data_IF_759625546393
#
_entry.id   IF_759625546393
#
_cell.length_a   1.000
_cell.length_b   1.000
_cell.length_c   1.000
_cell.angle_alpha   90.00
_cell.angle_beta   90.00
_cell.angle_gamma   90.00
#
_symmetry.space_group_name_H-M   'P 1'
#
loop_
_entity.id
_entity.type
_entity.pdbx_description
1 polymer ?
#
# COMPACT_ATOMS: atom_id res chain seq x y z
N UNK A 1 -11.46 8.04 14.84
CA UNK A 1 -11.31 9.19 15.12
C UNK A 1 -10.23 9.18 14.63
N UNK A 2 -9.38 9.84 13.65
CA UNK A 2 -7.72 10.19 13.44
C UNK A 2 -7.32 11.48 14.73
N UNK A 3 -5.97 10.79 15.05
CA UNK A 3 -5.32 11.61 15.74
C UNK A 3 -3.94 12.30 15.69
N UNK A 4 -3.63 11.46 14.36
CA UNK A 4 -2.73 11.79 13.65
C UNK A 4 -1.56 11.54 14.47
N UNK A 5 -1.27 10.76 15.47
CA UNK A 5 -0.03 10.44 16.52
C UNK A 5 0.89 9.33 15.98
N UNK A 6 0.29 8.76 14.81
CA UNK A 6 0.96 7.72 13.74
C UNK A 6 1.25 7.91 12.48
N UNK A 7 2.16 7.46 11.83
CA UNK A 7 1.97 7.56 10.09
C UNK A 7 0.69 7.10 9.53
N UNK A 8 0.80 8.20 8.39
CA UNK A 8 -0.52 8.06 7.41
C UNK A 8 -0.85 6.86 7.50
N UNK A 9 0.24 6.25 6.72
CA UNK A 9 -0.26 4.35 6.22
C UNK A 9 -1.07 3.65 7.41
N UNK A 10 -0.60 3.78 8.66
CA UNK A 10 -0.48 3.08 9.29
C UNK A 10 -2.14 3.61 10.44
N UNK A 11 -2.32 4.76 10.22
CA UNK A 11 -3.97 5.43 10.26
C UNK A 11 -4.61 5.04 9.12
N UNK A 12 -4.48 4.66 7.72
CA UNK A 12 -5.25 3.49 6.70
C UNK A 12 -5.42 2.46 6.85
N UNK A 13 -4.57 1.13 7.63
CA UNK A 13 -3.99 0.02 8.07
C UNK A 13 -5.60 -0.41 8.82
N UNK A 14 -5.64 0.51 10.15
CA UNK A 14 -6.50 0.45 11.18
C UNK A 14 -7.90 0.84 10.59
N UNK A 15 -7.83 2.36 9.87
CA UNK A 15 -9.30 2.59 9.17
C UNK A 15 -9.72 1.13 8.44
N UNK A 16 -8.68 0.49 7.69
CA UNK A 16 -9.41 -0.64 6.67
C UNK A 16 -9.90 -1.74 7.42
N UNK A 17 -9.32 -2.01 8.01
CA UNK A 17 -9.57 -3.53 9.35
C UNK A 17 -11.00 -3.00 9.84
N UNK A 18 -10.85 -1.52 10.66
CA UNK A 18 -12.39 -0.78 11.05
C UNK A 18 -13.73 -0.91 9.96
N UNK A 19 -13.50 -0.74 8.99
CA UNK A 19 -14.37 -0.10 7.35
C UNK A 19 -14.86 -1.68 7.19
N UNK A 20 -13.58 -2.76 6.98
CA UNK A 20 -13.93 -4.24 6.99
C UNK A 20 -14.78 -4.88 8.01
N UNK A 21 -14.58 -4.57 9.50
CA UNK A 21 -15.46 -4.92 10.69
C UNK A 21 -16.87 -3.91 10.53
N UNK A 22 -17.01 -3.19 10.10
CA UNK A 22 -18.37 -2.08 10.30
C UNK A 22 -18.94 -2.82 9.02
N UNK A 23 -18.66 -3.19 7.62
CA UNK A 23 -19.51 -3.88 6.68
C UNK A 23 -20.33 -5.35 7.25
N UNK A 24 -18.95 -5.84 7.78
CA UNK A 24 -19.66 -7.19 8.51
C UNK A 24 -20.68 -7.25 9.59
N UNK A 25 -20.81 -6.15 10.67
CA UNK A 25 -21.87 -6.41 11.18
C UNK A 25 -22.57 -5.30 10.68
N UNK A 26 -22.99 -5.12 9.61
CA UNK A 26 -23.55 -4.03 8.80
C UNK A 26 -23.98 -2.25 9.84
N UNK A 27 -22.93 -2.00 10.01
CA UNK A 27 -22.70 -0.70 10.63
C UNK A 27 -22.63 0.30 9.90
N UNK A 28 -23.15 1.63 10.04
CA UNK A 28 -22.14 2.78 9.67
C UNK A 28 -21.02 3.06 9.89
N UNK A 29 -19.93 3.57 9.01
CA UNK A 29 -18.85 3.65 9.50
C UNK A 29 -18.77 5.52 9.26
N UNK A 30 -17.67 6.01 10.36
CA UNK A 30 -17.83 7.54 10.45
C UNK A 30 -15.99 8.00 10.00
N UNK A 31 -15.61 8.60 9.79
CA UNK A 31 -14.76 8.96 9.79
C UNK A 31 -14.70 10.17 11.02
N UNK A 32 -14.16 10.35 11.88
CA UNK A 32 -13.63 12.01 12.72
C UNK A 32 -12.61 12.15 12.91
N UNK A 33 -12.07 13.48 11.77
CA UNK A 33 -10.79 14.12 11.52
C UNK A 33 -10.89 15.19 12.25
N UNK A 34 -11.98 16.01 13.32
CA UNK A 34 -11.28 16.87 14.36
C UNK A 34 -9.92 17.36 14.44
N UNK A 35 -8.87 15.93 14.91
CA UNK A 35 -7.83 16.42 15.61
C UNK A 35 -6.63 15.62 14.83
N UNK A 36 -6.85 15.84 13.25
CA UNK A 36 -6.40 14.93 12.20
C UNK A 36 -5.05 16.06 11.74
N UNK A 37 -3.68 15.64 12.13
CA UNK A 37 -2.37 16.61 11.68
C UNK A 37 -2.31 16.33 10.52
N UNK A 38 -3.21 16.28 9.50
CA UNK A 38 -2.72 16.36 7.89
C UNK A 38 -4.04 16.94 7.37
N UNK A 39 -4.98 17.22 8.04
CA UNK A 39 -5.77 18.40 7.50
C UNK A 39 -7.47 17.32 7.98
N UNK A 40 -8.18 17.78 6.31
CA UNK A 40 -9.27 17.30 6.57
C UNK A 40 -9.44 15.61 5.73
N UNK A 41 -10.39 15.06 6.60
CA UNK A 41 -10.34 13.69 5.29
C UNK A 41 -10.80 14.02 4.02
N UNK A 42 -11.36 15.03 3.69
CA UNK A 42 -12.14 15.24 2.10
C UNK A 42 -11.04 15.79 1.48
N UNK A 43 -10.10 16.23 1.99
CA UNK A 43 -8.54 16.89 1.34
C UNK A 43 -8.06 15.92 0.50
N UNK A 44 -8.14 15.22 0.45
CA UNK A 44 -7.33 13.47 0.29
C UNK A 44 -8.05 12.32 -0.16
N UNK A 45 -9.07 12.22 0.20
CA UNK A 45 -9.69 11.01 0.25
C UNK A 45 -11.53 11.27 -0.05
N UNK A 46 -12.07 10.93 -1.07
CA UNK A 46 -13.68 10.78 -1.36
C UNK A 46 -14.39 10.64 0.39
N UNK A 47 -15.69 11.47 0.68
CA UNK A 47 -16.50 11.37 1.68
C UNK A 47 -16.89 9.25 1.87
N UNK A 48 -16.39 8.76 3.31
CA UNK A 48 -16.97 7.31 2.99
C UNK A 48 -18.52 7.59 3.44
N UNK A 49 -19.25 8.32 3.79
CA UNK A 49 -20.81 8.12 3.54
C UNK A 49 -20.87 8.13 1.94
N UNK A 50 -20.44 8.77 0.59
CA UNK A 50 -20.83 8.11 -0.53
C UNK A 50 -20.66 7.10 -0.84
N UNK A 51 -19.66 6.45 -0.23
CA UNK A 51 -19.04 5.09 -0.66
C UNK A 51 -19.94 3.73 -0.07
N UNK A 52 -20.30 4.06 1.33
CA UNK A 52 -20.96 3.15 2.16
C UNK A 52 -21.91 3.60 2.97
N UNK A 53 -22.96 3.47 1.96
CA UNK A 53 -24.36 4.14 2.60
C UNK A 53 -25.06 3.20 3.66
N UNK A 54 -24.30 3.29 4.73
CA UNK A 54 -24.80 1.91 6.37
C UNK A 54 -26.44 1.85 5.89
N UNK A 55 -26.69 1.00 6.86
CA UNK A 55 -28.26 0.21 6.67
C UNK A 55 -29.32 1.56 7.32
N UNK A 56 -28.74 2.52 7.54
CA UNK A 56 -29.87 3.36 8.13
C UNK A 56 -29.39 4.69 6.79
N UNK A 57 -30.15 4.92 6.01
CA UNK A 57 -30.39 6.17 5.29
C UNK A 57 -30.00 7.82 5.62
N UNK A 58 -29.28 8.70 5.80
CA UNK A 58 -29.01 9.78 6.59
C UNK A 58 -28.93 9.30 8.33
N UNK A 59 -27.93 8.48 8.80
CA UNK A 59 -27.30 8.43 10.02
C UNK A 59 -26.54 9.67 9.99
N UNK A 60 -26.74 10.10 11.36
CA UNK A 60 -25.56 11.51 11.52
C UNK A 60 -24.78 11.12 12.29
N UNK A 61 -23.25 11.13 12.19
CA UNK A 61 -22.26 11.24 12.99
C UNK A 61 -22.55 11.42 14.89
N UNK A 62 -22.34 10.46 15.87
CA UNK A 62 -22.95 10.83 17.15
C UNK A 62 -22.08 12.31 17.99
N UNK A 63 -22.53 12.91 19.07
CA UNK A 63 -22.39 13.87 19.62
C UNK A 63 -21.07 13.87 20.22
N UNK A 64 -20.27 14.71 20.71
CA UNK A 64 -19.22 14.58 21.28
C UNK A 64 -19.33 13.86 22.78
N UNK A 65 -20.49 13.85 23.57
CA UNK A 65 -20.20 13.68 25.14
C UNK A 65 -20.92 12.35 24.52
N UNK A 66 -20.60 11.72 23.52
CA UNK A 66 -21.16 9.93 23.14
C UNK A 66 -19.99 8.82 22.56
N UNK A 67 -18.57 10.06 22.21
CA UNK A 67 -17.42 9.56 21.70
C UNK A 67 -16.87 8.69 23.25
N UNK A 68 -16.99 7.34 23.72
CA UNK A 68 -16.71 7.39 24.80
C UNK A 68 -15.37 5.90 24.51
N UNK A 69 -14.69 5.69 25.01
CA UNK A 69 -13.68 4.76 24.71
C UNK A 69 -14.02 3.84 26.04
N UNK A 70 -14.70 2.25 25.29
CA UNK A 70 -14.85 1.41 26.42
C UNK A 70 -16.26 1.56 27.39
N UNK A 71 -16.87 0.45 27.83
CA UNK A 71 -17.02 -1.40 27.40
C UNK A 71 -17.62 -1.41 26.61
N UNK A 72 -17.78 -2.95 26.47
CA UNK A 72 -18.72 -3.74 25.83
C UNK A 72 -19.98 -4.08 26.12
N UNK A 73 -20.45 -3.37 27.32
CA UNK A 73 -21.52 -3.26 28.13
C UNK A 73 -22.46 -2.36 28.65
N UNK A 74 -22.48 -1.04 27.91
CA UNK A 74 -22.63 0.26 28.22
C UNK A 74 -24.35 -0.14 27.67
N UNK A 75 -25.38 0.62 27.88
CA UNK A 75 -26.28 0.51 27.63
C UNK A 75 -27.00 1.19 26.52
N UNK A 76 -25.86 1.97 25.59
CA UNK A 76 -25.62 2.54 24.64
C UNK A 76 -25.55 1.87 22.97
N UNK A 77 -25.96 0.98 23.28
CA UNK A 77 -25.42 -0.02 22.54
C UNK A 77 -26.34 -0.11 21.06
N UNK A 78 -26.32 1.15 20.85
CA UNK A 78 -26.42 1.96 19.34
C UNK A 78 -24.82 2.63 19.16
N UNK A 79 -24.38 1.76 18.46
CA UNK A 79 -23.04 2.40 16.97
C UNK A 79 -22.58 3.15 16.83
N UNK A 80 -21.50 3.26 18.06
CA UNK A 80 -19.87 4.20 18.06
C UNK A 80 -19.02 3.53 18.62
N UNK A 81 -18.20 2.89 17.64
CA UNK A 81 -16.70 1.84 18.61
C UNK A 81 -16.01 3.02 17.58
N UNK A 82 -15.61 3.75 18.98
CA UNK A 82 -14.42 5.02 18.56
C UNK A 82 -12.89 4.13 18.53
N UNK A 83 -12.66 3.93 17.27
CA UNK A 83 -11.31 3.59 16.61
C UNK A 83 -10.10 4.85 16.80
N UNK A 84 -9.60 4.74 17.37
CA UNK A 84 -8.28 5.39 17.50
C UNK A 84 -6.68 5.04 17.63
N UNK A 85 -5.60 5.76 16.90
CA UNK A 85 -4.49 4.47 17.34
C UNK A 85 -3.91 4.38 18.93
N UNK A 86 -4.45 4.86 19.66
CA UNK A 86 -4.54 4.55 21.20
C UNK A 86 -5.31 3.70 21.79
N UNK A 87 -6.87 3.83 21.08
CA UNK A 87 -8.13 2.85 21.64
C UNK A 87 -7.84 1.81 20.76
N UNK A 88 -7.04 1.60 19.13
CA UNK A 88 -7.20 0.39 18.49
C UNK A 88 -6.70 -0.98 19.36
N UNK A 89 -5.69 -1.25 20.83
CA UNK A 89 -5.52 -2.36 21.39
C UNK A 89 -6.63 -3.19 21.56
N UNK A 90 -8.08 -1.82 22.13
CA UNK A 90 -8.68 -2.74 22.66
C UNK A 90 -9.64 -3.11 22.12
N UNK A 91 -10.05 -2.91 20.58
CA UNK A 91 -10.86 -2.98 20.01
C UNK A 91 -10.01 -4.25 18.72
N UNK A 92 -8.89 -4.40 18.38
CA UNK A 92 -7.83 -4.93 17.61
C UNK A 92 -7.17 -6.12 18.36
N UNK A 93 -7.59 -6.07 19.38
CA UNK A 93 -6.77 -7.16 20.80
C UNK A 93 -6.75 -8.86 19.91
N UNK A 94 -6.35 -9.76 20.96
CA UNK A 94 -6.32 -11.59 20.68
C UNK A 94 -8.12 -11.42 20.14
N UNK A 95 -8.81 -11.09 20.82
CA UNK A 95 -10.49 -11.38 20.55
C UNK A 95 -10.50 -11.23 18.77
N UNK A 96 -9.84 -9.96 17.73
CA UNK A 96 -9.91 -9.77 16.62
C UNK A 96 -9.01 -10.77 16.12
N UNK A 97 -8.26 -11.10 16.68
CA UNK A 97 -7.41 -12.24 15.63
C UNK A 97 -7.90 -13.70 15.65
N UNK A 98 -8.78 -13.68 16.91
CA UNK A 98 -9.56 -15.26 17.04
C UNK A 98 -10.54 -15.47 16.33
N UNK A 99 -11.65 -14.32 15.96
CA UNK A 99 -12.60 -14.01 15.07
C UNK A 99 -12.02 -14.06 13.45
N UNK A 100 -11.05 -13.25 12.60
CA UNK A 100 -10.63 -12.99 12.02
C UNK A 100 -9.60 -13.87 11.34
N UNK A 101 -8.72 -14.37 12.19
CA UNK A 101 -8.21 -15.31 11.37
C UNK A 101 -8.75 -16.70 11.15
N UNK A 102 -8.30 -17.08 10.26
CA UNK A 102 -8.64 -18.89 9.11
C UNK A 102 -7.91 -19.72 10.67
N UNK A 103 -8.85 -20.31 11.82
CA UNK A 103 -7.93 -21.69 12.71
C UNK A 103 -7.04 -22.09 11.94
N UNK A 104 -8.27 -22.73 10.97
CA UNK A 104 -7.25 -24.48 10.31
C UNK A 104 -6.57 -24.39 9.55
N UNK A 105 -6.26 -22.78 8.72
CA UNK A 105 -5.21 -22.35 7.89
C UNK A 105 -3.45 -22.57 8.50
N UNK A 106 -2.55 -22.41 7.70
CA UNK A 106 -1.41 -22.81 8.35
C UNK A 106 -0.65 -21.40 7.84
N UNK A 107 0.26 -20.56 8.85
CA UNK A 107 1.19 -19.75 8.45
C UNK A 107 0.43 -18.45 7.87
N UNK A 108 0.89 -17.72 6.61
CA UNK A 108 0.29 -16.46 6.50
C UNK A 108 -1.64 -16.93 5.65
N UNK A 109 -1.67 -18.23 5.06
CA UNK A 109 -2.95 -18.58 4.77
C UNK A 109 -4.17 -18.07 5.98
N UNK A 110 -3.94 -18.26 7.22
CA UNK A 110 -4.33 -17.67 8.82
C UNK A 110 -4.88 -16.49 8.79
N UNK A 111 -3.70 -15.29 7.84
CA UNK A 111 -3.91 -14.01 7.74
C UNK A 111 -4.63 -13.79 6.36
N UNK A 112 -5.32 -14.40 5.25
CA UNK A 112 -5.74 -14.45 4.15
C UNK A 112 -7.24 -13.22 4.66
N UNK A 113 -7.99 -14.24 5.49
CA UNK A 113 -9.31 -13.28 4.94
C UNK A 113 -8.87 -11.69 6.20
N UNK A 114 -7.86 -11.38 6.72
CA UNK A 114 -7.51 -9.97 7.11
C UNK A 114 -7.01 -9.39 5.97
N UNK A 115 -6.15 -9.96 5.12
CA UNK A 115 -5.88 -9.34 4.08
C UNK A 115 -6.83 -8.97 2.69
N UNK A 116 -7.56 -9.70 2.90
CA UNK A 116 -8.71 -9.83 1.66
C UNK A 116 -9.95 -8.32 2.49
N UNK A 117 -10.19 -8.71 3.17
CA UNK A 117 -10.91 -7.28 3.97
C UNK A 117 -10.45 -6.12 4.07
N UNK A 118 -8.93 -5.73 4.12
CA UNK A 118 -7.99 -4.58 4.39
C UNK A 118 -8.07 -4.48 2.48
N UNK A 119 -7.92 -5.06 1.64
CA UNK A 119 -7.84 -4.77 0.15
C UNK A 119 -9.05 -4.84 -0.24
N UNK A 120 -10.28 -5.53 0.24
CA UNK A 120 -11.80 -4.88 -0.59
C UNK A 120 -11.84 -2.85 0.14
N UNK A 121 -11.85 -3.17 1.74
CA UNK A 121 -11.66 -1.56 2.52
C UNK A 121 -10.77 -0.70 1.80
N UNK A 122 -9.83 -1.06 1.06
CA UNK A 122 -9.02 -0.13 0.04
C UNK A 122 -9.68 0.33 -0.65
N UNK A 123 -9.93 -0.40 -1.54
CA UNK A 123 -10.58 -0.43 -3.05
C UNK A 123 -12.25 -0.16 -2.86
N UNK A 124 -13.35 -0.13 -2.11
CA UNK A 124 -14.52 0.06 -1.74
C UNK A 124 -14.33 1.68 -1.16
N UNK A 125 -13.73 1.36 0.12
CA UNK A 125 -13.76 2.26 1.25
C UNK A 125 -13.12 3.58 1.31
N UNK A 126 -11.43 3.60 1.16
CA UNK A 126 -10.67 4.61 1.14
C UNK A 126 -10.45 5.06 -0.45
N UNK A 127 -11.00 5.61 -1.30
CA UNK A 127 -10.87 5.99 -2.61
C UNK A 127 -10.11 7.19 -1.98
N UNK A 128 -8.88 7.63 -2.92
CA UNK A 128 -8.54 8.96 -2.96
C UNK A 128 -9.71 9.99 -3.91
N UNK A 129 -9.70 11.37 -3.51
CA UNK A 129 -10.53 12.44 -3.83
C UNK A 129 -10.18 12.20 -5.36
N UNK A 130 -11.28 13.18 -6.14
CA UNK A 130 -11.07 13.46 -7.64
C UNK A 130 -9.81 13.96 -7.69
N UNK A 131 -9.07 15.08 -7.36
CA UNK A 131 -7.76 15.83 -7.11
C UNK A 131 -6.54 14.91 -7.06
N UNK A 132 -6.28 13.97 -6.29
CA UNK A 132 -5.48 13.06 -6.11
C UNK A 132 -5.62 11.81 -6.91
N UNK A 133 -6.84 11.50 -7.48
CA UNK A 133 -7.03 10.16 -8.90
C UNK A 133 -6.19 11.21 -10.02
N UNK A 134 -6.39 12.05 -10.46
CA UNK A 134 -5.72 12.95 -11.50
C UNK A 134 -4.31 12.94 -11.35
N UNK A 135 -3.73 13.52 -9.75
CA UNK A 135 -2.58 13.54 -9.78
C UNK A 135 -1.74 12.03 -9.88
N UNK A 136 -2.47 10.84 -9.63
CA UNK A 136 -1.74 9.44 -9.39
C UNK A 136 -2.10 9.22 -10.65
N UNK A 137 -3.41 9.29 -11.44
CA UNK A 137 -3.13 8.93 -13.30
C UNK A 137 -2.01 9.86 -14.21
N UNK A 138 -1.68 11.40 -13.49
CA UNK A 138 -0.86 11.98 -14.64
C UNK A 138 1.04 11.20 -13.90
N UNK A 139 1.03 10.66 -12.26
CA UNK A 139 2.10 9.94 -12.60
C UNK A 139 2.27 8.76 -13.20
N UNK A 140 1.23 7.91 -13.46
CA UNK A 140 1.12 6.69 -14.46
C UNK A 140 0.95 6.87 -15.69
N UNK A 141 0.56 8.35 -16.42
CA UNK A 141 0.65 8.27 -18.06
C UNK A 141 1.97 8.77 -18.10
N UNK A 142 2.68 9.61 -17.37
CA UNK A 142 4.02 9.97 -17.28
C UNK A 142 4.87 8.62 -17.90
N UNK A 143 4.70 7.52 -16.79
CA UNK A 143 5.70 6.42 -16.96
C UNK A 143 5.50 5.69 -18.13
N UNK A 144 3.93 5.10 -18.17
CA UNK A 144 3.54 4.09 -19.37
C UNK A 144 4.30 5.08 -20.65
N UNK A 145 4.25 6.36 -20.81
CA UNK A 145 5.28 7.22 -22.08
C UNK A 145 6.15 7.10 -21.87
N UNK A 146 6.62 6.94 -20.93
CA UNK A 146 8.36 6.82 -20.88
C UNK A 146 8.40 5.44 -21.76
N UNK A 147 8.07 3.82 -20.75
CA UNK A 147 8.11 3.11 -21.07
C UNK A 147 7.43 2.67 -22.35
N UNK A 148 7.09 3.20 -23.17
CA UNK A 148 6.46 3.31 -24.86
C UNK A 148 5.47 2.60 -24.74
N UNK A 149 4.76 2.34 -23.83
CA UNK A 149 3.70 1.46 -23.20
C UNK A 149 2.43 2.31 -24.49
N UNK A 150 3.17 2.40 -25.35
CA UNK A 150 1.94 3.18 -26.27
C UNK A 150 0.60 2.03 -26.78
N UNK A 151 -0.96 1.80 -26.42
CA UNK A 151 -1.95 1.41 -27.24
C UNK A 151 -1.92 -0.42 -27.83
N UNK A 152 -2.15 -1.09 -27.04
CA UNK A 152 -3.19 -2.02 -27.43
C UNK A 152 -4.34 -1.34 -27.86
N UNK A 153 -4.62 -1.48 -29.14
CA UNK A 153 -5.92 -1.02 -29.39
C UNK A 153 -7.45 -1.85 -28.93
N UNK A 154 -8.05 -1.55 -28.36
CA UNK A 154 -8.84 -2.32 -28.24
C UNK A 154 -9.67 -2.85 -29.76
N UNK A 155 -9.16 -3.90 -29.84
CA UNK A 155 -9.83 -4.68 -30.82
C UNK A 155 -11.51 -5.04 -30.23
N UNK A 156 -12.39 -4.94 -30.93
CA UNK A 156 -13.72 -4.88 -30.69
C UNK A 156 -13.49 -6.43 -31.55
N UNK A 157 -14.01 -7.25 -30.76
CA UNK A 157 -14.79 -8.48 -30.80
C UNK A 157 -15.13 -9.28 -29.95
N UNK A 158 -16.18 -9.20 -29.24
CA UNK A 158 -17.20 -9.61 -28.14
C UNK A 158 -17.06 -11.20 -28.42
N UNK A 159 -15.66 -12.20 -27.86
CA UNK A 159 -16.55 -13.23 -27.82
C UNK A 159 -16.29 -13.37 -26.39
N UNK A 160 -17.98 -13.94 -25.91
CA UNK A 160 -17.99 -14.29 -24.70
C UNK A 160 -17.28 -15.46 -24.34
N UNK A 161 -16.38 -15.55 -23.31
CA UNK A 161 -15.74 -16.37 -22.66
C UNK A 161 -16.05 -16.30 -21.26
N UNK A 162 -17.14 -16.62 -20.55
CA UNK A 162 -17.29 -16.80 -19.29
C UNK A 162 -16.33 -17.34 -18.49
N UNK A 163 -15.10 -16.26 -18.07
CA UNK A 163 -14.15 -16.96 -17.12
C UNK A 163 -13.72 -15.83 -16.62
N UNK A 164 -13.74 -15.38 -15.35
CA UNK A 164 -13.64 -14.68 -14.39
C UNK A 164 -11.74 -14.06 -13.93
N UNK A 165 -11.14 -13.79 -15.08
CA UNK A 165 -9.70 -13.24 -15.20
C UNK A 165 -9.67 -11.78 -14.57
N UNK A 166 -8.91 -11.39 -13.62
CA UNK A 166 -8.75 -10.23 -13.70
C UNK A 166 -8.06 -9.27 -14.88
N UNK A 167 -8.49 -8.17 -14.98
CA UNK A 167 -7.88 -7.44 -16.41
C UNK A 167 -6.05 -7.36 -16.09
N UNK A 168 -5.46 -8.10 -17.69
CA UNK A 168 -4.26 -7.98 -17.57
C UNK A 168 -3.60 -6.31 -17.38
N UNK A 169 -3.17 -6.04 -16.08
CA UNK A 169 -2.66 -4.68 -16.31
C UNK A 169 -1.03 -4.50 -16.21
N UNK A 170 -0.44 -4.11 -17.70
CA UNK A 170 0.99 -3.99 -17.57
C UNK A 170 1.88 -3.60 -16.33
N UNK A 171 2.82 -4.90 -16.06
CA UNK A 171 3.34 -4.81 -14.87
C UNK A 171 5.10 -4.54 -15.29
N UNK A 172 5.52 -2.96 -16.05
CA UNK A 172 6.76 -3.23 -16.37
C UNK A 172 7.90 -2.04 -15.30
N UNK A 173 7.86 -2.32 -13.91
CA UNK A 173 8.53 -1.52 -13.39
C UNK A 173 8.12 -2.60 -11.94
N UNK A 174 9.26 -2.17 -10.84
CA UNK A 174 9.69 -2.62 -9.89
C UNK A 174 9.39 -1.17 -8.87
N UNK A 175 8.77 -1.31 -7.97
CA UNK A 175 8.74 -0.53 -6.89
C UNK A 175 9.99 -0.46 -5.45
N UNK A 176 10.30 0.72 -5.13
CA UNK A 176 11.29 0.03 -4.02
C UNK A 176 11.14 1.45 -2.89
N UNK A 177 10.44 1.18 -1.89
CA UNK A 177 10.50 1.88 -0.69
C UNK A 177 11.82 2.06 0.54
N UNK A 178 12.32 3.13 0.49
CA UNK A 178 13.09 3.43 1.58
C UNK A 178 12.88 4.71 2.55
N UNK A 179 12.47 3.98 3.87
CA UNK A 179 11.98 4.27 4.95
C UNK A 179 13.66 4.73 5.93
N UNK A 180 14.22 5.93 5.68
CA UNK A 180 14.95 6.63 6.88
C UNK A 180 14.47 7.26 7.97
N UNK A 181 14.37 9.09 7.72
CA UNK A 181 13.76 9.56 8.84
C UNK A 181 13.45 8.68 10.01
N UNK A 182 12.54 8.97 10.40
CA UNK A 182 12.45 8.72 12.25
C UNK A 182 12.36 7.14 12.26
N UNK A 183 12.23 6.06 11.61
CA UNK A 183 12.54 5.04 11.79
C UNK A 183 13.74 3.92 11.32
N UNK A 184 14.34 3.47 12.29
CA UNK A 184 15.89 2.52 12.15
C UNK A 184 15.40 1.13 11.93
N UNK A 185 15.86 0.26 11.02
CA UNK A 185 15.61 -1.45 10.64
C UNK A 185 14.99 -2.01 11.89
N UNK A 186 14.21 -2.96 11.48
CA UNK A 186 13.58 -3.87 12.19
C UNK A 186 14.38 -5.47 13.20
N UNK A 187 15.37 -5.20 11.89
CA UNK A 187 16.31 -6.60 12.26
C UNK A 187 17.20 -6.12 13.37
N UNK A 188 17.80 -7.30 13.95
CA UNK A 188 18.83 -7.07 15.17
C UNK A 188 19.71 -6.34 14.74
N UNK A 189 20.33 -6.86 13.42
CA UNK A 189 21.55 -6.39 12.91
C UNK A 189 21.53 -5.14 12.79
N UNK A 190 20.45 -4.61 12.69
CA UNK A 190 21.01 -2.85 12.08
C UNK A 190 19.64 -2.23 13.21
N UNK A 191 19.84 -2.90 14.24
CA UNK A 191 18.70 -2.42 15.32
C UNK A 191 18.67 -0.58 15.53
N UNK A 192 20.50 -0.20 15.57
CA UNK A 192 20.87 0.95 15.96
C UNK A 192 21.11 1.69 14.40
N UNK A 193 20.69 1.54 13.55
CA UNK A 193 21.27 2.05 11.88
C UNK A 193 20.69 1.91 10.85
N UNK A 194 21.08 2.29 9.92
CA UNK A 194 19.40 1.95 8.64
C UNK A 194 19.80 0.96 7.98
N UNK A 195 19.30 0.44 7.15
CA UNK A 195 19.49 -0.43 6.71
C UNK A 195 20.14 0.10 5.31
N UNK A 196 21.51 -0.37 4.76
CA UNK A 196 22.39 0.41 3.59
C UNK A 196 21.44 0.18 2.28
N UNK A 197 22.12 1.25 1.47
CA UNK A 197 21.50 1.35 0.48
C UNK A 197 21.82 0.16 -0.47
N UNK A 198 23.13 -0.57 -0.67
CA UNK A 198 23.74 -1.52 -1.20
C UNK A 198 22.70 -2.65 -1.18
N UNK A 199 22.23 -2.96 0.10
CA UNK A 199 20.69 -4.18 0.00
C UNK A 199 19.65 -3.69 -0.96
N UNK A 200 19.14 -2.49 -0.84
CA UNK A 200 18.35 -1.95 -1.91
C UNK A 200 18.82 -2.13 -3.03
N UNK A 201 19.62 -1.70 -3.67
CA UNK A 201 20.35 -1.82 -5.34
C UNK A 201 20.23 -3.28 -5.30
N UNK A 202 20.75 -4.08 -4.53
CA UNK A 202 20.92 -5.41 -4.97
C UNK A 202 19.76 -6.03 -4.68
N UNK A 203 18.75 -6.27 -3.62
CA UNK A 203 17.62 -6.30 -3.91
C UNK A 203 16.59 -6.20 -5.08
N UNK A 204 16.86 -4.51 -5.39
CA UNK A 204 15.96 -4.48 -6.68
C UNK A 204 16.44 -5.34 -8.25
N UNK A 205 17.72 -5.44 -8.00
CA UNK A 205 18.36 -6.05 -9.28
C UNK A 205 18.23 -7.57 -9.25
N UNK A 206 18.39 -8.40 -7.79
CA UNK A 206 17.54 -9.37 -7.75
C UNK A 206 16.53 -9.97 -8.19
N UNK A 207 15.62 -9.26 -7.62
CA UNK A 207 13.99 -8.94 -8.29
C UNK A 207 13.94 -8.82 -9.43
N UNK A 208 14.54 -8.07 -10.35
CA UNK A 208 14.65 -7.94 -11.89
C UNK A 208 14.69 -8.78 -12.17
N UNK A 209 16.06 -9.27 -12.26
CA UNK A 209 16.27 -10.52 -12.67
C UNK A 209 15.65 -11.97 -12.22
N UNK A 210 15.18 -11.77 -11.55
CA UNK A 210 14.47 -13.44 -11.01
C UNK A 210 13.21 -13.37 -11.73
N UNK A 211 11.84 -11.71 -12.02
CA UNK A 211 10.95 -11.75 -12.63
C UNK A 211 10.91 -11.41 -13.77
N UNK A 212 11.91 -10.64 -14.34
CA UNK A 212 12.06 -10.77 -15.87
C UNK A 212 13.03 -10.93 -16.62
N UNK A 213 14.32 -11.70 -16.22
CA UNK A 213 15.59 -11.45 -16.99
C UNK A 213 15.72 -13.07 -17.46
N UNK A 214 15.65 -14.10 -15.98
CA UNK A 214 15.36 -15.28 -15.95
C UNK A 214 14.37 -16.33 -16.20
N UNK A 215 13.21 -15.62 -16.52
CA UNK A 215 12.39 -15.90 -16.98
C UNK A 215 11.53 -17.57 -16.19
N UNK A 216 10.18 -16.41 -15.07
CA UNK A 216 9.18 -16.73 -14.68
C UNK A 216 8.53 -15.78 -15.56
N UNK A 217 7.56 -16.45 -17.00
CA UNK A 217 6.75 -15.79 -17.45
C UNK A 217 5.51 -15.78 -16.79
N UNK A 218 4.89 -15.29 -16.24
CA UNK A 218 4.28 -14.96 -15.17
C UNK A 218 2.51 -14.67 -15.69
N UNK A 219 3.17 -13.45 -16.52
CA UNK A 219 1.81 -12.82 -17.06
C UNK A 219 1.55 -13.62 -18.78
N UNK A 220 2.10 -14.27 -19.29
CA UNK A 220 2.00 -15.12 -20.56
C UNK A 220 0.98 -16.14 -20.38
N UNK A 221 -0.03 -15.78 -20.80
CA UNK A 221 -1.27 -16.70 -21.41
C UNK A 221 -0.55 -17.71 -22.27
N UNK A 222 -0.72 -18.94 -22.21
CA UNK A 222 -0.38 -20.09 -23.01
C UNK A 222 -0.63 -19.59 -24.50
N UNK A 223 -1.63 -18.81 -25.23
CA UNK A 223 -1.39 -18.81 -26.52
C UNK A 223 -1.29 -17.65 -27.18
N UNK A 224 0.32 -16.82 -26.67
CA UNK A 224 1.15 -16.06 -27.23
C UNK A 224 2.45 -16.00 -26.46
N UNK A 225 3.67 -16.85 -26.84
CA UNK A 225 4.70 -16.57 -26.21
C UNK A 225 5.71 -15.44 -26.50
N UNK A 226 5.21 -14.29 -26.48
CA UNK A 226 6.05 -13.32 -27.12
C UNK A 226 7.18 -12.68 -25.44
N UNK A 227 8.07 -13.16 -25.64
CA UNK A 227 8.32 -12.68 -24.35
C UNK A 227 8.85 -10.75 -24.39
N UNK A 228 7.69 -10.03 -23.39
CA UNK A 228 7.72 -8.73 -23.19
C UNK A 228 9.62 -8.74 -23.00
N UNK A 229 10.43 -8.18 -23.93
CA UNK A 229 11.67 -7.50 -24.16
C UNK A 229 11.37 -6.87 -22.98
N UNK A 230 11.92 -6.94 -21.98
CA UNK A 230 12.31 -5.57 -21.06
C UNK A 230 13.44 -5.56 -20.73
N UNK A 231 14.30 -3.88 -20.92
CA UNK A 231 15.61 -3.86 -21.28
C UNK A 231 16.08 -4.77 -19.71
N UNK A 232 17.76 -4.90 -20.07
CA UNK A 232 18.71 -5.48 -19.11
C UNK A 232 18.51 -4.99 -18.00
N UNK A 233 18.41 -3.57 -17.62
CA UNK A 233 18.36 -2.53 -16.56
C UNK A 233 16.91 -2.60 -15.80
N UNK A 234 17.17 -2.44 -14.80
CA UNK A 234 16.13 -2.38 -13.85
C UNK A 234 15.06 -1.21 -14.44
N UNK A 235 13.48 -1.04 -13.99
CA UNK A 235 12.95 0.13 -14.17
C UNK A 235 12.31 0.20 -13.07
N UNK A 236 12.56 1.12 -12.45
CA UNK A 236 11.95 1.56 -10.66
C UNK A 236 11.75 2.45 -10.57
N UNK A 237 10.70 2.59 -9.92
CA UNK A 237 10.01 3.42 -9.03
C UNK A 237 10.28 3.32 -7.82
N UNK A 238 10.66 4.43 -7.14
CA UNK A 238 11.69 5.18 -5.84
C UNK A 238 10.71 5.87 -5.04
N UNK A 239 10.34 5.47 -4.07
CA UNK A 239 9.69 6.56 -2.75
C UNK A 239 10.53 6.37 -1.68
N UNK A 240 10.91 7.57 -1.18
CA UNK A 240 12.02 7.86 -0.17
C UNK A 240 11.18 9.24 0.82
N UNK A 241 11.50 9.10 1.92
CA UNK A 241 11.09 10.11 3.29
C UNK A 241 12.34 11.29 3.09
N UNK A 242 13.65 10.78 2.40
CA UNK A 242 14.82 11.34 2.67
C UNK A 242 15.13 11.71 1.38
N UNK A 243 15.27 13.16 0.75
CA UNK A 243 15.58 13.57 -0.67
C UNK A 243 17.25 13.08 -0.93
N UNK A 244 18.08 13.33 0.25
CA UNK A 244 19.74 12.82 0.40
C UNK A 244 19.39 11.46 -0.44
N UNK A 245 18.62 10.51 0.50
CA UNK A 245 18.80 8.88 0.10
C UNK A 245 19.01 8.38 -1.13
N UNK A 246 17.27 9.35 -1.46
CA UNK A 246 16.79 9.25 -2.78
C UNK A 246 18.23 9.36 -3.78
N UNK A 247 18.90 10.42 -4.07
CA UNK A 247 19.80 10.63 -4.33
C UNK A 247 21.17 9.83 -4.31
N UNK A 248 21.28 9.62 -3.57
CA UNK A 248 22.74 8.31 -2.94
C UNK A 248 21.98 6.99 -3.95
N UNK A 249 20.66 6.62 -3.68
CA UNK A 249 20.23 5.60 -4.66
C UNK A 249 20.15 5.64 -6.07
N UNK A 250 19.78 7.03 -6.68
CA UNK A 250 20.23 6.67 -8.28
C UNK A 250 21.33 6.90 -8.07
N UNK A 251 22.44 7.65 -7.63
CA UNK A 251 23.97 7.67 -8.07
C UNK A 251 24.61 6.32 -8.16
N UNK A 252 23.53 5.16 -7.24
CA UNK A 252 24.00 3.45 -7.42
C UNK A 252 23.87 2.87 -8.62
N UNK A 253 23.20 3.85 -9.04
CA UNK A 253 22.34 2.99 -10.52
C UNK A 253 23.19 3.41 -11.80
N UNK A 254 23.53 3.20 -13.08
CA UNK A 254 24.41 3.38 -13.95
C UNK A 254 23.33 4.34 -14.44
N UNK A 255 23.54 5.43 -15.43
CA UNK A 255 22.70 6.39 -15.82
C UNK A 255 21.74 6.04 -16.81
N UNK A 256 21.85 5.04 -17.56
CA UNK A 256 21.49 4.07 -18.33
C UNK A 256 19.51 3.52 -17.70
N UNK A 257 19.80 3.75 -16.36
CA UNK A 257 19.10 2.96 -16.12
C UNK A 257 17.49 3.54 -15.86
N UNK A 258 16.40 3.43 -16.02
CA UNK A 258 15.09 3.94 -16.11
C UNK A 258 14.54 4.19 -14.81
N UNK A 259 15.01 4.98 -13.62
CA UNK A 259 14.64 5.23 -12.25
C UNK A 259 14.02 6.32 -12.38
N UNK A 260 12.77 6.38 -11.36
CA UNK A 260 11.52 7.69 -11.52
C UNK A 260 11.39 7.76 -9.86
N UNK A 261 11.11 9.13 -9.75
CA UNK A 261 10.42 9.56 -8.34
C UNK A 261 9.80 10.77 -8.17
N UNK A 262 8.83 11.19 -7.54
CA UNK A 262 8.33 12.41 -7.30
C UNK A 262 8.56 13.39 -7.34
N UNK A 263 10.51 13.49 -7.00
CA UNK A 263 10.85 15.28 -7.00
C UNK A 263 11.91 14.96 -8.77
N UNK A 264 11.69 13.92 -9.47
CA UNK A 264 12.17 13.91 -10.69
C UNK A 264 11.39 13.81 -11.86
N UNK A 265 9.94 14.01 -11.58
CA UNK A 265 8.71 13.99 -12.39
C UNK A 265 9.13 15.03 -13.44
N UNK A 266 8.91 15.46 -15.03
CA UNK A 266 8.79 15.79 -15.51
C UNK A 266 7.57 16.62 -15.29
N UNK A 267 6.30 16.64 -14.44
CA UNK A 267 5.47 17.60 -14.30
C UNK A 267 5.41 18.34 -13.04
N UNK A 268 5.37 19.95 -12.92
CA UNK A 268 5.83 20.61 -11.91
C UNK A 268 4.78 20.03 -10.76
N UNK A 269 3.91 19.55 -10.86
CA UNK A 269 2.23 19.25 -10.14
C UNK A 269 3.03 17.94 -9.19
N UNK A 270 3.84 17.22 -9.32
CA UNK A 270 4.05 15.92 -8.83
C UNK A 270 4.85 16.80 -8.60
N UNK A 271 6.23 17.35 -8.98
CA UNK A 271 7.73 17.38 -8.11
C UNK A 271 7.19 18.54 -7.07
N UNK A 272 6.32 19.28 -7.37
CA UNK A 272 5.72 20.58 -6.01
C UNK A 272 5.07 19.79 -4.68
N UNK A 273 4.94 18.24 -4.85
CA UNK A 273 4.65 16.82 -4.25
C UNK A 273 5.85 16.62 -2.77
N UNK A 274 7.27 16.59 -3.67
CA UNK A 274 8.39 16.16 -2.66
C UNK A 274 8.41 16.88 -1.86
N UNK A 275 9.08 16.10 -0.64
CA UNK A 275 9.55 16.36 0.16
C UNK A 275 11.00 17.39 0.45
N UNK A 276 11.11 18.19 0.95
CA UNK A 276 12.29 18.97 0.71
C UNK A 276 13.76 18.53 2.24
N UNK A 277 12.81 17.98 3.07
CA UNK A 277 13.66 17.46 4.12
C UNK A 277 13.16 16.48 4.31
N UNK A 278 14.33 15.49 5.51
CA UNK A 278 13.35 13.96 6.23
C UNK A 278 12.20 13.85 6.63
N UNK A 279 11.83 12.88 6.49
CA UNK A 279 10.47 13.03 7.51
C UNK A 279 10.72 12.62 8.89
N UNK A 280 10.28 13.28 9.63
CA UNK A 280 10.10 13.29 10.85
C UNK A 280 8.31 13.56 11.52
N UNK A 281 8.01 12.67 12.19
CA UNK A 281 6.57 12.69 12.71
C UNK A 281 7.01 13.87 13.79
N UNK A 282 7.95 14.42 15.10
CA UNK A 282 8.09 15.49 15.58
C UNK A 282 8.04 16.47 15.08
N UNK A 283 8.69 17.28 14.04
CA UNK A 283 8.90 18.08 13.31
C UNK A 283 8.08 18.17 12.35
N UNK A 284 7.04 17.28 11.68
CA UNK A 284 5.74 17.27 11.14
C UNK A 284 4.41 18.11 12.15
N UNK A 285 4.46 17.44 13.07
CA UNK A 285 3.43 17.92 14.25
C UNK A 285 3.19 19.87 14.13
N UNK A 286 4.42 20.63 13.63
CA UNK A 286 4.68 21.42 13.93
C UNK A 286 5.27 22.66 12.87
N UNK A 287 5.09 21.61 11.56
CA UNK A 287 4.43 22.12 9.76
C UNK A 287 3.07 23.26 10.03
N UNK A 288 3.65 24.07 8.42
CA UNK A 288 1.64 24.95 8.49
C UNK A 288 0.85 23.32 8.23
N UNK A 289 -0.51 23.91 7.93
CA UNK A 289 -1.60 22.82 7.85
C UNK A 289 -1.70 22.65 6.33
N UNK A 290 -1.27 23.61 5.54
CA UNK A 290 -0.75 23.57 3.51
C UNK A 290 0.15 22.85 3.48
N UNK A 291 1.51 22.70 4.44
CA UNK A 291 2.62 22.05 4.33
C UNK A 291 2.00 20.70 4.30
N UNK A 292 1.67 19.96 5.46
CA UNK A 292 1.39 18.57 6.24
C UNK A 292 0.10 18.46 5.03
N UNK A 293 -0.61 18.94 4.61
CA UNK A 293 -1.84 18.68 3.37
C UNK A 293 -1.04 18.07 2.06
N UNK A 294 0.12 19.07 1.77
CA UNK A 294 1.21 18.84 0.48
C UNK A 294 1.75 17.41 0.41
N UNK A 295 2.77 17.47 1.99
CA UNK A 295 3.22 16.32 2.04
C UNK A 295 2.45 15.19 2.43
N UNK A 296 1.19 15.20 2.71
CA UNK A 296 0.61 14.11 2.76
C UNK A 296 0.20 13.73 1.32
N UNK A 297 -0.17 14.45 0.19
CA UNK A 297 -0.75 14.38 -0.50
C UNK A 297 0.30 13.59 -1.21
N UNK A 298 1.44 13.92 -1.29
CA UNK A 298 2.58 13.22 -1.91
C UNK A 298 2.77 11.88 -1.55
N UNK A 299 2.68 11.55 -0.32
CA UNK A 299 2.61 10.09 0.14
C UNK A 299 1.51 9.24 -0.33
N UNK A 300 0.41 9.85 -0.26
CA UNK A 300 -0.90 9.44 -1.18
C UNK A 300 -0.76 8.89 -2.54
N UNK A 301 0.02 9.69 -3.48
CA UNK A 301 0.85 9.35 -4.49
C UNK A 301 2.10 8.48 -4.44
N UNK A 302 2.88 8.50 -3.98
CA UNK A 302 4.06 7.47 -3.72
C UNK A 302 3.15 6.49 -3.17
N UNK A 303 2.36 6.32 -2.46
CA UNK A 303 1.62 4.89 -2.53
C UNK A 303 1.08 4.25 -3.09
N UNK A 304 0.63 5.09 -4.00
CA UNK A 304 -0.22 4.60 -5.00
C UNK A 304 0.48 3.96 -6.07
N UNK A 305 1.94 4.34 -6.44
CA UNK A 305 2.51 4.42 -7.65
C UNK A 305 3.48 3.11 -6.95
N UNK A 306 3.84 2.80 -5.85
CA UNK A 306 4.51 1.74 -5.42
C UNK A 306 3.76 0.51 -4.86
N UNK A 307 2.09 0.56 -4.59
CA UNK A 307 1.62 -0.36 -4.19
C UNK A 307 0.92 -0.95 -5.83
N UNK A 308 0.67 -0.18 -6.56
CA UNK A 308 -0.47 -0.53 -7.57
C UNK A 308 -1.76 -0.29 -6.94
N UNK A 309 -2.04 0.23 -5.45
CA UNK A 309 -4.11 0.48 -5.31
C UNK A 309 -4.42 1.76 -6.42
N UNK A 310 -5.20 1.90 -6.40
CA UNK A 310 -6.15 2.79 -6.70
C UNK A 310 -6.13 2.79 -8.68
N UNK A 311 -6.17 1.86 -9.11
CA UNK A 311 -5.23 1.68 -10.47
C UNK A 311 -6.79 1.84 -11.37
N UNK A 312 -6.69 2.53 -12.75
CA UNK A 312 -7.81 2.50 -13.48
C UNK A 312 -7.33 0.85 -14.37
N UNK A 313 -8.64 0.60 -14.89
CA UNK A 313 -8.55 -0.34 -16.50
C UNK A 313 -7.30 -0.11 -17.15
N UNK A 314 -5.89 -0.82 -17.02
CA UNK A 314 -5.23 -0.26 -18.43
C UNK A 314 -3.87 0.51 -18.19
N UNK A 315 -4.09 0.92 -16.72
CA UNK A 315 -2.86 1.36 -15.81
C UNK A 315 -1.98 0.58 -15.33
N UNK A 316 -0.47 1.05 -15.91
CA UNK A 316 0.79 0.30 -15.38
C UNK A 316 0.64 0.03 -14.02
N UNK A 317 1.01 -0.63 -13.50
CA UNK A 317 0.94 -1.25 -11.85
C UNK A 317 2.68 -1.87 -11.71
N UNK A 318 3.11 -1.62 -10.59
CA UNK A 318 4.15 -2.34 -9.98
C UNK A 318 3.49 -3.86 -10.17
N UNK A 319 5.47 -4.58 -10.92
CA UNK A 319 5.45 -5.80 -10.61
C UNK A 319 5.92 -6.34 -9.59
N UNK A 320 6.50 -5.79 -8.71
CA UNK A 320 6.75 -6.45 -6.92
C UNK A 320 7.22 -4.99 -6.59
N UNK A 321 7.38 -4.95 -5.17
CA UNK A 321 7.86 -4.06 -4.16
C UNK A 321 9.01 -4.29 -3.42
N UNK A 322 10.11 -3.81 -3.20
CA UNK A 322 11.35 -3.81 -2.64
C UNK A 322 11.31 -3.03 -1.06
N UNK A 323 10.99 -3.23 -0.21
CA UNK A 323 11.00 -2.55 1.53
C UNK A 323 11.19 -3.18 2.72
N UNK A 324 10.72 -2.27 3.48
CA UNK A 324 11.73 -2.88 4.99
C UNK A 324 10.34 -2.63 5.52
N UNK A 325 10.18 -4.05 6.55
CA UNK A 325 8.83 -4.73 7.27
C UNK A 325 8.29 -3.07 8.27
N UNK A 326 9.23 -2.82 8.63
CA UNK A 326 9.13 -1.40 9.85
C UNK A 326 8.34 -0.76 9.25
N UNK A 327 8.41 -0.38 8.01
CA UNK A 327 7.32 0.64 7.44
C UNK A 327 6.25 -0.13 6.91
N UNK A 328 4.89 0.53 7.47
CA UNK A 328 3.18 0.21 7.50
C UNK A 328 3.20 0.83 6.01
N UNK A 329 3.97 1.28 5.08
CA UNK A 329 3.57 1.26 3.63
C UNK A 329 4.17 0.17 2.59
N UNK A 330 5.51 -0.07 3.50
CA UNK A 330 5.92 -1.78 2.81
C UNK A 330 4.66 -2.94 3.24
N UNK A 331 3.88 -3.12 4.58
CA UNK A 331 3.14 -4.08 4.55
C UNK A 331 2.15 -4.01 3.67
N UNK A 332 1.04 -2.41 3.60
CA UNK A 332 0.39 -2.56 2.96
C UNK A 332 0.43 -2.42 1.80
N UNK A 333 1.58 -2.17 1.03
CA UNK A 333 1.94 -2.29 -0.56
C UNK A 333 1.32 -3.45 -1.13
N UNK A 334 1.65 -4.96 -0.19
CA UNK A 334 1.36 -5.86 -0.56
C UNK A 334 -0.23 -6.25 -0.94
N UNK A 335 -0.77 -5.52 -0.41
CA UNK A 335 -2.39 -5.24 -0.60
C UNK A 335 -3.01 -4.85 -2.26
N UNK A 336 -1.86 -4.36 -3.05
CA UNK A 336 -2.29 -3.58 -4.50
C UNK A 336 -1.43 -4.44 -5.43
N UNK A 337 -0.67 -5.33 -4.50
CA UNK A 337 0.06 -6.56 -5.50
C UNK A 337 -1.55 -7.70 -5.96
N UNK A 338 -2.38 -7.89 -4.64
CA UNK A 338 -3.08 -8.81 -3.96
C UNK A 338 -2.27 -10.05 -3.66
N UNK A 339 -2.91 -11.18 -2.70
CA UNK A 339 -2.50 -11.88 -2.08
C UNK A 339 -1.23 -12.88 -2.68
N UNK A 340 -2.17 -13.66 -3.38
CA UNK A 340 -1.41 -14.55 -4.26
C UNK A 340 0.15 -14.02 -5.12
N UNK A 341 0.15 -12.99 -5.37
CA UNK A 341 1.11 -12.24 -6.29
C UNK A 341 2.17 -11.62 -5.37
N UNK A 342 1.59 -11.51 -4.25
CA UNK A 342 2.66 -10.82 -3.45
C UNK A 342 3.22 -11.99 -2.82
N UNK A 343 3.21 -13.13 -2.45
CA UNK A 343 3.52 -14.03 -2.02
C UNK A 343 4.12 -14.90 -2.53
N UNK A 344 3.90 -14.81 -3.54
CA UNK A 344 4.39 -16.13 -5.28
C UNK A 344 3.43 -17.51 -5.11
N UNK A 345 1.86 -17.03 -4.84
CA UNK A 345 1.28 -18.32 -4.86
C UNK A 345 0.45 -18.39 -6.00
N UNK A 346 0.82 -17.53 -7.39
CA UNK A 346 0.08 -17.49 -8.74
C UNK A 346 0.88 -18.75 -9.80
N UNK A 347 0.94 -19.81 -8.91
CA UNK A 347 1.43 -20.88 -10.33
C UNK A 347 0.36 -22.15 -10.12
N UNK A 348 -0.42 -22.13 -9.06
CA UNK A 348 -1.46 -23.22 -9.19
C UNK A 348 -0.76 -24.41 -8.15
N UNK A 349 0.08 -24.46 -7.32
CA UNK A 349 0.99 -25.45 -6.83
C UNK A 349 0.17 -25.33 -5.45
N UNK A 350 0.08 -26.84 -4.44
CA UNK A 350 -0.37 -26.59 -3.58
C UNK A 350 0.44 -25.30 -1.99
N UNK A 351 -0.16 -24.67 -1.86
CA UNK A 351 0.10 -23.55 -0.65
C UNK A 351 -0.57 -23.92 0.78
N UNK A 352 -1.29 -24.97 0.49
CA UNK A 352 -1.80 -25.09 1.88
C UNK A 352 -0.93 -25.47 3.27
N UNK A 353 0.28 -25.42 3.13
CA UNK A 353 1.20 -25.11 4.18
C UNK A 353 1.56 -23.59 4.55
N UNK A 354 1.04 -22.54 3.73
CA UNK A 354 1.21 -20.90 3.78
C UNK A 354 2.71 -20.68 3.82
N UNK A 355 3.69 -21.58 3.52
CA UNK A 355 5.04 -20.60 2.77
C UNK A 355 5.19 -20.39 1.82
N UNK A 356 5.95 -19.05 2.07
CA UNK A 356 6.42 -18.35 0.73
C UNK A 356 6.99 -19.24 -0.17
N UNK A 357 6.54 -18.71 -1.57
CA UNK A 357 7.50 -18.68 -2.45
C UNK A 357 8.37 -18.05 -3.19
N UNK A 358 9.50 -17.96 -2.44
CA UNK A 358 11.02 -17.32 -2.64
C UNK A 358 11.38 -17.18 -4.27
N UNK A 359 11.00 -18.02 -5.02
CA UNK A 359 11.06 -17.67 -6.94
C UNK A 359 10.14 -16.60 -7.25
N UNK A 360 8.79 -16.46 -6.80
CA UNK A 360 7.81 -16.14 -7.36
C UNK A 360 7.19 -14.84 -6.30
N UNK A 361 7.38 -14.73 -5.29
CA UNK A 361 7.49 -13.26 -4.32
C UNK A 361 7.38 -12.00 -5.18
N UNK A 362 6.57 -11.37 -5.30
CA UNK A 362 6.59 -10.07 -5.63
C UNK A 362 6.76 -8.98 -4.57
N UNK A 363 6.63 -9.40 -3.39
CA UNK A 363 6.98 -8.57 -2.46
C UNK A 363 8.03 -8.63 -1.33
N UNK A 364 8.74 -8.10 -1.25
CA UNK A 364 9.98 -8.51 -1.23
C UNK A 364 11.06 -7.80 -0.02
N UNK A 365 11.09 -8.10 1.49
CA UNK A 365 11.41 -7.64 2.85
C UNK A 365 12.78 -7.81 2.37
N UNK A 366 13.92 -6.65 3.10
CA UNK A 366 15.59 -6.95 2.67
C UNK A 366 15.62 -6.57 4.38
N UNK A 367 14.71 -6.20 4.92
CA UNK A 367 15.00 -6.27 6.66
C UNK A 367 15.73 -7.06 7.11
N UNK A 368 14.87 -8.80 7.09
CA UNK A 368 15.14 -9.61 7.98
C UNK A 368 16.28 -10.59 7.18
N UNK A 369 16.50 -10.37 5.81
CA UNK A 369 17.38 -10.70 4.91
C UNK A 369 17.42 -12.28 4.91
N UNK A 370 15.80 -12.99 4.64
CA UNK A 370 15.49 -13.85 4.88
C UNK A 370 15.48 -14.95 5.77
N UNK A 371 16.05 -14.40 7.06
CA UNK A 371 16.18 -15.06 8.60
C UNK A 371 15.11 -15.12 9.03
N UNK A 372 13.73 -14.60 8.80
CA UNK A 372 12.31 -14.62 9.97
C UNK A 372 11.70 -15.06 8.75
N UNK A 373 10.68 -15.79 8.02
CA UNK A 373 9.41 -15.37 7.71
C UNK A 373 8.89 -14.17 7.49
N UNK A 374 8.70 -13.40 6.98
CA UNK A 374 8.19 -12.12 7.27
C UNK A 374 6.52 -12.12 7.23
N UNK A 375 6.00 -12.63 8.73
CA UNK A 375 4.35 -12.87 8.91
C UNK A 375 3.87 -10.80 7.99
N UNK A 376 3.27 -11.35 7.68
CA UNK A 376 2.47 -9.68 6.91
C UNK A 376 1.31 -9.61 8.26
N UNK A 377 1.74 -8.52 8.75
CA UNK A 377 0.52 -7.85 9.71
C UNK A 377 -0.32 -6.86 9.03
N UNK A 378 -1.17 -7.08 8.63
CA UNK A 378 -2.56 -5.89 8.15
C UNK A 378 -2.55 -4.55 9.22
N UNK A 379 -1.93 -4.34 10.28
CA UNK A 379 -1.77 -2.86 11.18
C UNK A 379 -1.03 -3.00 12.05
N UNK A 380 -0.36 -2.70 12.97
CA UNK A 380 0.35 -1.74 14.09
C UNK A 380 -0.71 -1.72 15.11
N UNK A 381 -0.33 -2.22 16.25
CA UNK A 381 -1.10 -1.69 17.90
C UNK A 381 0.34 -0.65 18.19
N UNK A 382 -0.17 0.65 18.48
CA UNK A 382 0.78 1.28 19.29
C UNK A 382 0.61 1.57 20.83
N UNK A 383 1.29 2.30 21.48
CA UNK A 383 1.23 1.75 23.15
C UNK A 383 1.73 3.24 23.61
#
# INVERSE_FOLDING_TARGET
>A
MLDGHVGLVADLALMAQAAGMAREQNRTFFVDDRYWNRGKWTDHFEDVRTLESGPEPGCLPPPPEELVACPRVARHWVRNTVVSSQTAKFHFGHEFFEEFEDPFSRQLNRQRPMFERAQDSFTQTIRPNTYNTELIKAARTEMASILSLSDSEPTSEAHRSTETSPPSMPSPYISVHIRRGDQTAKSWKYHTSYVPLENYVQAARDTWDRLYTNGLNVDASPVNPEPAQFPAAPIAYVASDAPETLREFFAAFPPETALFALGTSTKSELRALAPHHEYNQTVFVKEDEEERVRLTRGMVVDFAMMSGLWAGEGDVVPGAVVCTVRSNACKLSALGLGFDRAFGFDDGADYSTGSINEERKRWVEIDNQDQVVPIWTGFELYH
#
